data_IF_857149762198
#
_entry.id   IF_857149762198
#
_cell.length_a   1.000
_cell.length_b   1.000
_cell.length_c   1.000
_cell.angle_alpha   90.00
_cell.angle_beta   90.00
_cell.angle_gamma   90.00
#
_symmetry.space_group_name_H-M   'P 1'
#
loop_
_entity.id
_entity.type
_entity.pdbx_description
1 polymer ?
#
# COMPACT_ATOMS: atom_id res chain seq x y z
N UNK A 1 11.61 -13.06 -12.00
CA UNK A 1 10.74 -12.02 -13.05
C UNK A 1 11.21 -12.71 -14.37
N UNK A 2 12.56 -11.91 -13.92
CA UNK A 2 13.74 -11.96 -15.88
C UNK A 2 13.14 -13.28 -16.65
N UNK A 3 13.47 -14.42 -15.71
CA UNK A 3 13.62 -15.86 -16.66
C UNK A 3 11.74 -15.99 -17.13
N UNK A 4 10.52 -15.22 -16.16
CA UNK A 4 9.20 -15.95 -16.73
C UNK A 4 9.22 -15.26 -17.92
N UNK A 5 9.73 -13.76 -17.87
CA UNK A 5 9.79 -12.99 -19.32
C UNK A 5 10.23 -13.55 -20.51
N UNK A 6 11.53 -13.92 -20.16
CA UNK A 6 12.23 -14.97 -21.61
C UNK A 6 11.74 -15.89 -21.83
N UNK A 7 10.92 -16.75 -20.94
CA UNK A 7 10.16 -18.02 -20.88
C UNK A 7 8.92 -17.52 -22.09
N UNK A 8 8.30 -16.69 -21.84
CA UNK A 8 7.20 -16.41 -22.12
C UNK A 8 7.32 -15.47 -23.43
N UNK A 9 8.32 -15.24 -24.16
CA UNK A 9 8.73 -14.41 -25.02
C UNK A 9 9.25 -15.29 -25.91
N UNK A 10 10.02 -16.08 -25.41
CA UNK A 10 10.41 -17.37 -26.75
C UNK A 10 9.18 -17.86 -27.13
N UNK A 11 8.32 -18.68 -25.71
CA UNK A 11 6.69 -19.45 -26.25
C UNK A 11 6.02 -18.98 -27.10
N UNK A 12 5.56 -17.61 -26.85
CA UNK A 12 4.79 -16.75 -28.00
C UNK A 12 5.51 -16.65 -29.61
N UNK A 13 6.88 -16.45 -29.35
CA UNK A 13 7.41 -16.33 -30.52
C UNK A 13 7.32 -17.85 -31.09
N UNK A 14 7.57 -19.07 -30.46
CA UNK A 14 7.13 -20.18 -31.03
C UNK A 14 6.41 -20.35 -31.56
N UNK A 15 5.02 -19.89 -30.76
CA UNK A 15 3.61 -20.29 -31.55
C UNK A 15 3.20 -19.27 -32.33
N UNK A 16 4.18 -18.27 -33.30
CA UNK A 16 4.19 -17.02 -34.22
C UNK A 16 3.28 -15.87 -34.35
N UNK A 17 3.74 -15.84 -32.34
CA UNK A 17 3.68 -14.44 -32.65
C UNK A 17 4.77 -13.30 -33.35
N UNK A 18 4.24 -11.57 -33.28
CA UNK A 18 5.28 -10.73 -34.35
C UNK A 18 6.17 -10.61 -33.15
N UNK A 19 7.35 -10.21 -33.47
CA UNK A 19 7.97 -9.31 -32.31
C UNK A 19 7.75 -7.75 -32.24
N UNK A 20 6.40 -7.26 -33.43
CA UNK A 20 5.85 -5.89 -32.39
C UNK A 20 4.59 -6.19 -32.07
N UNK A 21 4.07 -7.50 -31.94
CA UNK A 21 3.04 -8.32 -30.38
C UNK A 21 3.27 -8.15 -29.14
N UNK A 22 4.72 -8.47 -29.54
CA UNK A 22 5.36 -8.80 -27.81
C UNK A 22 6.15 -7.39 -27.64
N UNK A 23 6.59 -6.85 -28.40
CA UNK A 23 6.57 -5.62 -27.95
C UNK A 23 5.41 -4.82 -27.29
N UNK A 24 4.24 -4.78 -28.01
CA UNK A 24 3.07 -3.88 -27.96
C UNK A 24 2.44 -4.34 -26.58
N UNK A 25 2.77 -5.90 -26.27
CA UNK A 25 2.38 -6.47 -24.89
C UNK A 25 3.26 -6.13 -23.92
N UNK A 26 4.52 -5.97 -23.86
CA UNK A 26 5.44 -4.93 -23.09
C UNK A 26 5.21 -3.57 -22.45
N UNK A 27 4.60 -2.69 -23.76
CA UNK A 27 4.34 -1.07 -23.30
C UNK A 27 3.04 -0.91 -23.05
N UNK A 28 1.99 -1.74 -23.11
CA UNK A 28 1.02 -1.98 -22.65
C UNK A 28 0.67 -2.37 -21.17
N UNK A 29 1.71 -2.74 -21.26
CA UNK A 29 1.81 -3.35 -19.06
C UNK A 29 2.42 -2.14 -18.75
N UNK A 30 3.61 -1.78 -19.26
CA UNK A 30 4.41 -0.74 -18.74
C UNK A 30 3.34 0.74 -18.65
N UNK A 31 2.91 0.73 -19.37
CA UNK A 31 1.60 2.47 -19.90
C UNK A 31 0.79 2.15 -18.48
N UNK A 32 0.04 1.01 -17.94
CA UNK A 32 -0.36 1.10 -16.39
C UNK A 32 -0.11 1.60 -15.27
N UNK A 33 1.69 1.48 -15.61
CA UNK A 33 2.47 1.24 -13.46
C UNK A 33 3.08 2.85 -13.76
N UNK A 34 3.02 3.41 -14.92
CA UNK A 34 3.61 5.03 -15.22
C UNK A 34 3.63 6.19 -14.02
N UNK A 35 2.29 5.94 -13.14
CA UNK A 35 2.15 7.39 -12.52
C UNK A 35 2.68 6.18 -10.88
N UNK A 36 2.58 5.02 -10.44
CA UNK A 36 3.66 4.45 -9.45
C UNK A 36 4.55 4.42 -9.76
N UNK A 37 5.30 4.74 -11.06
CA UNK A 37 7.03 4.51 -11.00
C UNK A 37 7.45 5.64 -10.57
N UNK A 38 6.62 6.80 -10.81
CA UNK A 38 6.83 8.13 -10.64
C UNK A 38 6.45 8.30 -9.01
N UNK A 39 5.39 8.06 -8.21
CA UNK A 39 5.18 8.34 -7.15
C UNK A 39 6.49 7.36 -6.39
N UNK A 40 7.12 5.77 -6.40
CA UNK A 40 8.01 5.51 -6.05
C UNK A 40 9.24 6.37 -6.05
N UNK A 41 9.67 7.02 -7.25
CA UNK A 41 11.12 7.74 -7.21
C UNK A 41 10.83 9.18 -6.27
N UNK A 42 9.40 9.73 -6.36
CA UNK A 42 8.94 10.69 -5.71
C UNK A 42 9.02 10.23 -3.85
N UNK A 43 8.66 9.29 -3.76
CA UNK A 43 8.64 8.90 -2.14
C UNK A 43 10.21 8.70 -1.51
N UNK A 44 11.17 8.12 -2.93
CA UNK A 44 12.99 7.83 -2.14
C UNK A 44 13.25 9.48 -1.91
N UNK A 45 12.74 10.81 -2.65
CA UNK A 45 13.23 11.97 -2.61
C UNK A 45 12.67 12.21 -1.16
N UNK A 46 11.43 12.01 -0.45
CA UNK A 46 10.50 12.63 0.37
C UNK A 46 10.59 12.06 1.58
N UNK A 47 11.31 10.72 1.37
CA UNK A 47 12.15 10.34 2.55
C UNK A 47 13.35 10.62 2.93
N UNK A 48 14.55 11.32 2.21
CA UNK A 48 15.45 11.76 2.58
C UNK A 48 15.16 12.93 2.76
N UNK A 49 14.63 13.90 2.04
CA UNK A 49 14.23 15.35 2.46
C UNK A 49 13.13 15.54 3.69
N UNK A 50 12.35 14.44 3.82
CA UNK A 50 11.78 14.57 5.42
C UNK A 50 12.58 14.03 6.57
N UNK A 51 13.71 13.56 6.59
CA UNK A 51 14.58 13.05 7.59
C UNK A 51 15.85 14.52 7.94
N UNK A 52 15.90 14.98 6.97
CA UNK A 52 17.13 16.26 6.84
C UNK A 52 16.41 17.03 7.62
N UNK A 53 14.82 17.56 7.20
CA UNK A 53 14.24 18.43 7.69
C UNK A 53 14.04 18.41 9.05
N UNK A 54 13.85 17.47 9.34
CA UNK A 54 13.80 17.01 10.84
C UNK A 54 12.59 16.24 11.17
N UNK A 55 12.11 16.23 10.04
CA UNK A 55 10.02 15.68 10.19
C UNK A 55 10.25 14.47 10.79
N UNK A 56 11.30 13.24 10.36
CA UNK A 56 10.88 12.24 10.92
C UNK A 56 11.72 12.23 12.37
N UNK A 57 12.89 12.49 12.52
CA UNK A 57 13.34 12.50 13.64
C UNK A 57 12.22 13.32 14.86
N UNK A 58 11.38 14.17 14.73
CA UNK A 58 10.36 14.95 15.59
C UNK A 58 9.70 14.18 15.68
N UNK A 59 9.08 13.85 14.98
CA UNK A 59 7.90 12.26 14.83
C UNK A 59 8.33 10.92 16.00
N UNK A 60 9.68 11.03 15.89
CA UNK A 60 10.55 9.47 17.02
C UNK A 60 10.12 9.95 18.26
N UNK A 61 11.13 11.58 18.55
CA UNK A 61 10.94 12.30 19.85
C UNK A 61 9.71 12.02 20.34
N UNK A 62 8.61 12.50 19.47
CA UNK A 62 7.14 12.92 19.70
C UNK A 62 6.62 11.28 20.11
N UNK A 63 6.77 10.43 19.29
CA UNK A 63 6.13 9.40 19.79
C UNK A 63 7.49 8.13 21.20
N UNK A 64 8.54 8.58 20.98
CA UNK A 64 8.94 8.23 22.27
C UNK A 64 8.32 8.77 23.83
N UNK A 65 8.38 9.83 23.78
CA UNK A 65 7.59 10.80 24.84
C UNK A 65 6.14 10.17 24.71
N UNK A 66 5.73 9.54 23.93
CA UNK A 66 3.68 9.82 24.33
C UNK A 66 3.45 8.75 24.19
N UNK A 67 4.32 7.47 23.56
CA UNK A 67 3.69 5.90 23.36
C UNK A 67 4.41 5.33 24.90
N UNK A 68 3.62 4.50 25.40
CA UNK A 68 3.73 3.00 26.47
C UNK A 68 3.83 1.94 25.42
N UNK A 69 5.44 1.23 26.07
CA UNK A 69 5.83 0.38 25.22
C UNK A 69 4.76 -0.95 25.28
N UNK A 70 3.84 -1.09 26.41
CA UNK A 70 2.53 -1.99 26.28
C UNK A 70 1.45 -1.83 25.33
N UNK A 71 1.85 -0.51 24.75
CA UNK A 71 0.53 -0.08 23.89
C UNK A 71 0.88 -0.05 22.54
N UNK A 72 2.27 -0.25 22.14
CA UNK A 72 3.25 0.80 21.34
C UNK A 72 2.59 -0.20 19.66
N UNK A 73 2.42 -1.45 19.93
CA UNK A 73 1.81 -2.31 18.50
C UNK A 73 0.49 -1.93 17.81
N UNK A 74 -0.39 -1.70 19.10
CA UNK A 74 -2.00 -1.09 18.81
C UNK A 74 -1.92 0.27 18.47
N UNK A 75 -1.09 1.02 18.95
CA UNK A 75 -0.86 2.77 18.75
C UNK A 75 -0.54 2.61 17.38
N UNK A 76 0.51 1.91 17.00
CA UNK A 76 1.06 1.88 15.25
C UNK A 76 0.64 1.36 14.54
N UNK A 77 -0.83 0.53 14.82
CA UNK A 77 -1.87 -0.35 13.90
C UNK A 77 -3.08 1.20 13.28
N UNK A 78 -3.25 1.63 14.52
CA UNK A 78 -4.33 2.57 14.69
C UNK A 78 -3.87 4.06 14.02
N UNK A 79 -3.26 4.50 14.90
CA UNK A 79 -2.12 5.65 13.87
C UNK A 79 -2.07 5.74 12.42
N UNK A 80 -1.17 4.54 11.87
CA UNK A 80 -1.01 3.93 10.34
C UNK A 80 -2.24 3.89 9.83
N UNK A 81 -3.63 3.78 10.56
CA UNK A 81 -4.73 3.79 9.74
C UNK A 81 -5.68 5.15 9.97
N UNK A 82 -5.62 5.77 10.92
CA UNK A 82 -5.81 7.06 10.94
C UNK A 82 -5.06 7.73 9.69
N UNK A 83 -3.95 7.60 9.77
CA UNK A 83 -3.02 8.31 8.51
C UNK A 83 -3.16 8.24 7.29
N UNK A 84 -3.73 6.55 6.70
CA UNK A 84 -4.02 5.61 5.19
C UNK A 84 -5.30 6.43 5.20
N UNK A 85 -6.36 6.27 6.01
CA UNK A 85 -7.62 7.13 5.70
C UNK A 85 -7.76 8.29 5.65
N UNK A 86 -6.79 9.14 5.73
CA UNK A 86 -7.14 10.55 5.68
C UNK A 86 -5.69 10.82 4.05
N UNK A 87 -4.99 9.98 4.02
CA UNK A 87 -4.51 10.02 2.78
C UNK A 87 -5.10 9.46 1.71
N UNK A 88 -5.20 8.29 1.88
CA UNK A 88 -5.55 7.42 1.19
C UNK A 88 -4.59 6.05 0.47
N UNK A 89 -3.55 6.45 0.66
CA UNK A 89 -2.59 5.46 0.45
C UNK A 89 -1.59 4.88 1.77
N UNK A 90 -1.38 3.11 1.38
CA UNK A 90 -0.46 2.60 2.13
C UNK A 90 0.83 2.81 2.29
N UNK A 91 1.23 3.36 0.80
CA UNK A 91 2.70 3.19 0.65
C UNK A 91 2.85 4.67 0.90
N UNK A 92 2.22 5.90 0.99
CA UNK A 92 2.22 6.83 1.99
C UNK A 92 2.50 7.01 2.98
N UNK A 93 1.75 6.33 4.20
CA UNK A 93 1.92 5.66 5.09
C UNK A 93 3.08 5.15 5.56
N UNK A 94 3.30 3.99 4.96
CA UNK A 94 4.61 3.00 5.24
C UNK A 94 6.07 4.45 5.01
N UNK A 95 5.97 5.01 3.94
CA UNK A 95 7.23 5.98 3.77
C UNK A 95 7.39 7.44 4.53
N UNK A 96 6.41 7.59 5.45
CA UNK A 96 5.80 8.92 6.01
C UNK A 96 6.25 8.26 7.72
N UNK A 97 5.40 8.32 8.20
CA UNK A 97 4.89 8.07 9.74
C UNK A 97 5.56 6.23 10.26
N UNK A 98 5.02 5.38 8.84
CA UNK A 98 5.88 4.33 9.26
C UNK A 98 6.97 4.23 9.69
N UNK A 99 8.13 4.98 8.76
CA UNK A 99 9.52 4.58 8.83
C UNK A 99 9.86 5.25 10.29
N UNK A 100 8.95 6.67 10.88
CA UNK A 100 9.58 6.59 12.14
C UNK A 100 8.96 5.87 13.59
N UNK A 101 8.16 5.14 13.33
CA UNK A 101 7.59 3.76 13.98
C UNK A 101 7.95 2.96 13.48
N UNK A 102 8.74 2.19 12.93
CA UNK A 102 9.44 1.77 12.80
C UNK A 102 10.48 1.80 13.24
N UNK A 103 11.45 2.71 13.44
CA UNK A 103 12.72 2.86 14.24
C UNK A 103 11.89 3.38 15.60
N UNK A 104 11.26 3.85 15.97
CA UNK A 104 10.71 3.41 17.92
C UNK A 104 10.76 2.32 17.96
N UNK A 105 9.93 1.72 17.21
CA UNK A 105 9.85 -0.14 17.50
C UNK A 105 11.10 -1.00 17.75
N UNK A 106 12.43 -0.65 17.12
CA UNK A 106 13.24 -0.87 16.79
C UNK A 106 14.33 -0.80 18.21
N UNK A 107 14.58 0.56 18.75
CA UNK A 107 14.58 1.13 20.08
C UNK A 107 14.16 0.67 21.14
N UNK A 108 12.73 0.14 20.98
CA UNK A 108 12.26 -0.46 21.98
C UNK A 108 12.39 -1.86 22.26
N UNK A 109 12.96 -2.55 21.48
CA UNK A 109 13.61 -4.21 21.04
C UNK A 109 12.21 -4.59 20.73
N UNK A 110 11.31 -4.23 19.68
CA UNK A 110 10.40 -5.11 19.20
C UNK A 110 10.88 -5.64 18.06
N UNK A 111 10.71 -6.94 17.68
CA UNK A 111 10.78 -7.90 16.61
C UNK A 111 10.95 -6.99 15.64
N UNK A 112 11.32 -6.49 14.35
CA UNK A 112 11.52 -5.58 13.02
C UNK A 112 10.29 -6.30 12.33
N UNK A 113 10.31 -7.62 12.11
CA UNK A 113 8.75 -7.74 11.10
C UNK A 113 7.44 -7.70 12.18
N UNK A 114 7.63 -7.74 13.40
CA UNK A 114 6.21 -7.61 13.74
C UNK A 114 5.92 -5.87 13.40
N UNK A 115 6.91 -5.39 14.33
CA UNK A 115 6.83 -3.82 13.83
C UNK A 115 6.39 -3.45 12.97
N UNK A 116 6.99 -4.17 11.18
CA UNK A 116 6.59 -3.88 9.84
C UNK A 116 5.31 -4.41 9.36
N UNK A 117 5.05 -5.63 10.57
CA UNK A 117 3.57 -6.02 10.14
C UNK A 117 2.49 -5.13 10.89
N UNK A 118 2.54 -4.59 11.56
CA UNK A 118 1.95 -3.38 12.27
C UNK A 118 1.81 -2.26 11.51
N UNK A 119 2.58 -1.65 10.89
CA UNK A 119 2.78 -0.53 9.83
C UNK A 119 2.02 -1.13 9.15
N UNK A 120 2.24 -1.76 8.08
CA UNK A 120 1.83 -2.58 7.04
C UNK A 120 -0.16 -2.91 7.02
N UNK A 121 -0.35 -3.44 8.15
CA UNK A 121 -1.22 -3.54 8.29
C UNK A 121 -2.43 -2.47 8.85
N UNK A 122 -2.10 -1.85 9.06
CA UNK A 122 -2.70 -0.47 9.23
C UNK A 122 -2.72 0.41 8.13
N UNK A 123 -1.74 0.84 7.81
CA UNK A 123 -1.48 1.66 6.29
C UNK A 123 -2.37 0.80 5.10
N UNK A 124 -2.67 -0.43 5.28
CA UNK A 124 -3.51 -0.91 4.27
C UNK A 124 -5.48 -0.67 5.33
N UNK A 125 -5.37 -0.93 6.13
CA UNK A 125 -6.79 -0.83 6.91
C UNK A 125 -7.17 0.55 6.49
N UNK A 126 -6.35 1.52 7.03
CA UNK A 126 -6.77 2.98 6.67
C UNK A 126 -7.05 3.32 5.22
N UNK A 127 -5.85 2.89 4.06
CA UNK A 127 -6.82 3.17 2.65
C UNK A 127 -7.68 2.33 2.35
N UNK A 128 -8.17 1.32 2.80
CA UNK A 128 -9.16 0.70 2.44
C UNK A 128 -10.71 1.86 3.37
N UNK A 129 -10.46 2.20 4.08
CA UNK A 129 -11.45 3.10 4.56
C UNK A 129 -11.47 4.78 3.75
N UNK A 130 -10.35 4.58 3.11
CA UNK A 130 -10.18 5.84 2.15
C UNK A 130 -11.47 6.36 1.06
N UNK A 131 -12.39 7.43 0.62
CA UNK A 131 -12.59 7.52 -0.16
C UNK A 131 -11.71 8.32 -1.47
N UNK A 132 -10.57 8.57 -0.80
CA UNK A 132 -9.61 9.06 -1.48
C UNK A 132 -8.47 7.51 -2.47
N UNK A 133 -8.79 6.43 -2.00
CA UNK A 133 -7.65 5.19 -2.28
C UNK A 133 -8.22 4.87 -3.65
N UNK A 134 -7.06 4.82 -4.42
CA UNK A 134 -6.97 5.23 -6.29
C UNK A 134 -7.56 2.76 -6.22
N UNK A 135 -7.43 2.28 -5.26
CA UNK A 135 -7.93 1.04 -5.55
C UNK A 135 -9.28 0.91 -5.00
N UNK A 136 -9.88 1.54 -4.29
CA UNK A 136 -11.45 1.68 -3.95
C UNK A 136 -12.26 2.47 -4.80
N UNK A 137 -11.64 3.94 -5.95
CA UNK A 137 -12.47 4.22 -7.01
C UNK A 137 -12.00 3.21 -7.88
N UNK A 138 -11.10 2.52 -8.29
CA UNK A 138 -10.40 1.58 -9.38
C UNK A 138 -12.03 0.26 -9.18
N UNK A 139 -11.77 -0.16 -7.84
CA UNK A 139 -12.67 -1.20 -7.90
C UNK A 139 -14.30 -1.21 -7.87
N UNK A 140 -15.00 0.17 -7.43
CA UNK A 140 -15.84 0.82 -7.86
C UNK A 140 -16.48 0.89 -9.71
N UNK A 141 -15.26 1.59 -9.93
CA UNK A 141 -15.62 1.75 -11.22
C UNK A 141 -15.34 0.47 -11.97
N UNK A 142 -14.66 -0.42 -12.04
CA UNK A 142 -14.65 -1.80 -12.47
C UNK A 142 -15.79 -2.30 -12.14
N UNK A 143 -16.53 -2.91 -11.05
CA UNK A 143 -18.11 -3.24 -11.12
C UNK A 143 -19.33 -2.10 -11.15
N UNK A 144 -19.00 -1.23 -11.62
CA UNK A 144 -20.31 -0.54 -11.95
C UNK A 144 -21.06 0.10 -11.07
N UNK A 145 -20.62 0.41 -9.57
CA UNK A 145 -21.12 1.07 -8.24
C UNK A 145 -20.23 2.01 -7.90
N UNK A 146 -21.13 2.78 -7.00
CA UNK A 146 -20.68 4.18 -6.33
C UNK A 146 -19.56 3.86 -5.44
N UNK A 147 -18.65 4.41 -5.28
CA UNK A 147 -17.84 4.93 -3.90
C UNK A 147 -18.35 4.56 -2.94
N UNK A 148 -19.14 5.15 -2.51
CA UNK A 148 -19.93 5.19 -1.15
C UNK A 148 -20.73 3.71 -0.96
N UNK A 149 -21.48 3.12 -2.17
CA UNK A 149 -21.79 1.80 -1.83
C UNK A 149 -20.99 0.76 -1.89
N UNK A 150 -19.88 0.94 -2.17
CA UNK A 150 -18.94 0.35 -2.23
C UNK A 150 -18.20 0.15 -0.77
N UNK A 151 -17.45 1.56 -0.51
CA UNK A 151 -16.80 1.03 0.95
C UNK A 151 -17.55 1.22 1.68
N UNK A 152 -19.03 0.98 1.92
CA UNK A 152 -20.43 0.57 2.85
C UNK A 152 -19.91 -1.21 2.91
N UNK A 153 -19.73 -1.94 1.44
CA UNK A 153 -19.88 -3.01 1.38
C UNK A 153 -19.03 -3.89 1.31
N UNK A 154 -17.50 -3.20 1.45
CA UNK A 154 -16.32 -3.54 1.99
C UNK A 154 -16.18 -3.83 3.56
N UNK A 155 -16.68 -3.49 4.58
CA UNK A 155 -17.13 -2.55 5.95
C UNK A 155 -17.35 -4.22 6.26
N UNK A 156 -17.80 -5.11 5.85
CA UNK A 156 -18.04 -6.50 6.60
C UNK A 156 -16.60 -7.26 6.54
N UNK A 157 -16.02 -6.87 5.68
CA UNK A 157 -14.86 -8.21 5.58
C UNK A 157 -13.56 -7.14 6.63
N UNK A 158 -13.52 -5.81 6.08
CA UNK A 158 -12.30 -5.15 7.05
C UNK A 158 -12.31 -4.43 7.95
N UNK A 159 -13.88 -4.48 9.00
CA UNK A 159 -13.87 -3.88 10.19
C UNK A 159 -13.65 -5.29 10.96
N UNK A 160 -14.39 -6.40 10.75
CA UNK A 160 -13.83 -7.53 11.69
C UNK A 160 -12.10 -7.83 11.57
N UNK A 161 -11.67 -7.47 10.43
CA UNK A 161 -10.24 -7.73 10.20
C UNK A 161 -9.78 -6.97 11.03
N UNK A 162 -10.14 -5.70 10.55
CA UNK A 162 -9.24 -4.71 11.78
C UNK A 162 -9.24 -4.56 13.44
N UNK A 163 -10.70 -5.23 13.86
CA UNK A 163 -10.89 -5.60 15.67
C UNK A 163 -9.69 -6.55 15.88
N UNK A 164 -10.26 -7.54 15.03
CA UNK A 164 -9.37 -8.67 15.65
C UNK A 164 -7.62 -8.44 15.56
N UNK A 165 -7.26 -7.87 14.59
CA UNK A 165 -5.74 -7.45 14.37
C UNK A 165 -5.41 -6.30 15.70
N UNK A 166 -5.97 -5.55 15.92
CA UNK A 166 -6.10 -4.95 16.70
C UNK A 166 -5.76 -5.26 18.38
N UNK A 167 -6.91 -6.89 18.71
CA UNK A 167 -6.71 -7.55 19.80
C UNK A 167 -5.00 -8.30 19.90
N UNK A 168 -5.29 -8.45 18.71
CA UNK A 168 -3.92 -9.47 18.93
C UNK A 168 -2.89 -8.73 18.56
N UNK A 169 -2.55 -7.28 17.98
CA UNK A 169 -1.80 -6.41 18.40
C UNK A 169 -1.15 -6.08 19.96
N UNK A 170 -3.00 -5.62 20.44
CA UNK A 170 -2.56 -5.73 22.18
C UNK A 170 -2.13 -6.54 22.96
N UNK A 171 -2.35 -7.96 22.61
CA UNK A 171 -1.26 -9.00 23.12
C UNK A 171 -0.48 -9.14 22.92
N UNK A 172 0.17 -9.35 21.97
CA UNK A 172 1.78 -9.29 21.21
C UNK A 172 2.77 -8.01 22.29
N UNK A 173 2.34 -6.91 22.18
CA UNK A 173 2.38 -5.73 22.39
C UNK A 173 2.49 -5.77 24.30
N UNK A 174 1.55 -6.18 25.03
CA UNK A 174 1.25 -6.36 26.61
C UNK A 174 2.45 -7.44 27.19
N UNK A 175 2.62 -8.45 26.35
CA UNK A 175 4.12 -9.27 27.05
C UNK A 175 5.75 -8.62 27.00
N UNK A 176 5.50 -7.55 26.36
CA UNK A 176 6.90 -6.66 26.37
C UNK A 176 7.03 -5.91 27.36
N UNK A 177 8.01 -6.27 28.45
CA UNK A 177 8.92 -5.84 29.45
C UNK A 177 10.02 -4.94 29.52
N UNK A 178 10.73 -5.23 27.45
CA UNK A 178 12.12 -5.31 27.82
C UNK A 178 12.77 -3.83 27.34
N UNK A 179 11.82 -2.85 27.25
CA UNK A 179 12.40 -1.16 26.69
C UNK A 179 13.33 -1.11 27.93
N UNK A 180 14.32 -0.52 27.35
CA UNK A 180 15.74 -0.18 27.88
C UNK A 180 15.60 0.93 28.01
N UNK A 181 14.84 2.09 28.91
CA UNK A 181 14.66 3.47 29.16
C UNK A 181 16.38 3.91 28.94
N UNK A 182 16.96 3.20 29.09
CA UNK A 182 18.44 4.49 29.03
C UNK A 182 18.95 4.47 27.42
N UNK A 183 18.83 3.61 26.45
CA UNK A 183 18.56 2.94 25.41
C UNK A 183 17.79 4.36 24.79
N UNK A 184 16.39 4.21 25.22
CA UNK A 184 15.28 5.31 24.60
C UNK A 184 15.84 6.52 24.52
N UNK A 185 16.37 6.94 26.17
CA UNK A 185 16.94 8.13 26.06
C UNK A 185 18.18 8.75 25.87
N UNK A 186 19.01 7.89 25.39
CA UNK A 186 20.55 7.89 24.78
C UNK A 186 19.69 8.19 22.88
N UNK A 187 18.84 7.25 22.66
CA UNK A 187 18.49 8.24 21.06
C UNK A 187 17.66 9.43 21.11
N UNK A 188 16.39 9.61 22.26
CA UNK A 188 16.13 10.79 22.32
C UNK A 188 17.59 11.77 22.59
N UNK A 189 17.93 11.87 22.94
CA UNK A 189 19.41 12.96 23.07
C UNK A 189 20.37 12.84 21.55
N UNK A 190 20.60 11.74 21.42
CA UNK A 190 21.28 11.66 19.70
C UNK A 190 20.29 12.25 18.84
N UNK A 191 19.07 12.33 19.10
CA UNK A 191 17.69 12.97 17.82
C UNK A 191 18.15 14.70 18.26
N UNK A 192 18.04 14.90 19.20
CA UNK A 192 17.84 16.11 19.90
C UNK A 192 18.99 17.02 19.61
N UNK A 193 20.70 16.53 19.76
CA UNK A 193 21.24 17.23 19.39
C UNK A 193 21.73 17.21 18.22
N UNK A 194 21.51 16.11 17.41
CA UNK A 194 21.64 16.44 16.05
C UNK A 194 20.70 16.70 14.85
N UNK A 195 19.95 16.88 14.90
CA UNK A 195 18.30 17.21 14.23
C UNK A 195 17.53 18.81 15.05
N UNK A 196 17.31 19.23 13.78
CA UNK A 196 16.31 20.54 14.59
C UNK A 196 14.43 19.91 14.88
N UNK A 197 14.75 19.80 16.16
CA UNK A 197 13.51 19.03 16.49
C UNK A 197 12.29 19.65 16.99
N UNK A 198 11.33 20.22 16.34
CA UNK A 198 10.64 21.60 16.36
C UNK A 198 8.70 21.15 16.08
N UNK A 199 7.73 21.84 16.70
CA UNK A 199 6.44 21.81 16.15
C UNK A 199 6.54 22.41 14.78
N UNK A 200 7.39 23.26 14.07
CA UNK A 200 7.57 24.01 12.69
C UNK A 200 8.11 22.65 11.85
N UNK A 201 9.05 21.56 12.41
CA UNK A 201 9.41 20.19 11.50
C UNK A 201 8.08 19.03 11.22
N UNK A 202 7.18 19.74 11.77
CA UNK A 202 5.59 18.78 11.09
C UNK A 202 5.33 19.46 10.30
N UNK A 203 5.55 20.81 9.35
CA UNK A 203 4.96 21.08 8.50
C UNK A 203 5.03 20.49 7.18
N UNK A 204 5.45 19.37 7.06
CA UNK A 204 5.52 18.30 5.23
C UNK A 204 4.24 17.34 5.64
N UNK A 205 3.97 16.96 7.16
CA UNK A 205 3.05 16.05 7.75
C UNK A 205 1.92 16.97 7.61
N UNK A 206 1.80 17.85 8.05
CA UNK A 206 0.35 19.01 8.00
C UNK A 206 0.04 19.07 6.58
N UNK A 207 0.63 19.43 5.62
CA UNK A 207 0.83 19.69 4.46
C UNK A 207 0.12 18.45 3.67
N UNK A 208 0.64 16.98 4.35
CA UNK A 208 0.06 15.96 3.75
C UNK A 208 -1.50 15.62 3.49
N UNK A 209 -1.84 16.20 4.87
CA UNK A 209 -3.36 16.10 5.49
C UNK A 209 -3.71 17.11 4.60
N UNK A 210 -3.63 18.88 4.78
CA UNK A 210 -3.60 19.92 3.62
C UNK A 210 -4.26 19.14 2.34
N UNK A 211 -3.37 18.80 1.63
CA UNK A 211 -3.84 18.34 0.20
C UNK A 211 -4.60 17.26 -0.20
N UNK A 212 -4.66 15.85 1.24
CA UNK A 212 -5.59 15.21 1.19
C UNK A 212 -7.46 15.47 0.84
N UNK A 213 -6.92 16.53 2.15
CA UNK A 213 -8.47 17.26 2.65
C UNK A 213 -8.98 18.06 1.34
N UNK A 214 -7.85 18.95 0.52
CA UNK A 214 -8.69 19.47 -0.81
C UNK A 214 -8.73 18.80 -2.25
N UNK A 215 -8.39 17.08 -1.51
CA UNK A 215 -8.38 16.18 -2.89
C UNK A 215 -7.13 15.70 -4.01
N UNK A 216 -6.52 16.71 -3.44
CA UNK A 216 -4.86 17.07 -4.48
C UNK A 216 -4.45 15.76 -4.76
N UNK A 217 -4.09 14.72 -6.16
CA UNK A 217 -3.46 13.74 -6.61
C UNK A 217 -2.28 13.93 -5.96
N UNK A 218 -1.43 12.25 -5.56
CA UNK A 218 -0.22 11.98 -5.10
C UNK A 218 0.79 12.83 -5.88
N UNK A 219 1.13 12.60 -6.71
CA UNK A 219 1.98 13.30 -7.71
C UNK A 219 2.19 14.95 -7.24
N UNK A 220 1.60 16.08 -7.11
CA UNK A 220 1.62 17.18 -7.19
C UNK A 220 1.96 17.02 -5.61
N UNK A 221 0.98 16.37 -4.78
CA UNK A 221 1.21 16.29 -3.00
C UNK A 221 2.71 16.21 -2.39
N UNK A 222 3.31 15.11 -3.66
CA UNK A 222 4.82 14.90 -2.73
C UNK A 222 5.60 15.34 -4.05
N UNK A 223 5.28 16.39 -4.47
CA UNK A 223 6.36 16.93 -5.35
C UNK A 223 6.30 18.40 -4.27
N UNK A 224 4.73 19.25 -3.95
CA UNK A 224 4.92 20.42 -2.94
C UNK A 224 5.63 19.45 -1.37
N UNK A 225 5.51 18.61 -1.26
CA UNK A 225 5.94 18.39 -0.06
C UNK A 225 7.64 18.26 -0.13
N UNK A 226 7.77 17.70 -1.43
CA UNK A 226 9.94 17.52 -1.27
C UNK A 226 10.03 19.21 -1.70
N UNK A 227 9.40 19.99 -2.06
CA UNK A 227 9.79 21.54 -1.96
C UNK A 227 10.05 21.99 -1.14
N UNK A 228 8.74 21.76 -0.13
CA UNK A 228 8.89 22.41 1.71
C UNK A 228 9.60 21.97 2.51
N UNK A 229 10.15 20.68 2.11
CA UNK A 229 10.98 19.99 3.50
C UNK A 229 12.56 20.58 2.58
N UNK A 230 12.47 20.59 1.55
CA UNK A 230 14.29 20.92 1.00
C UNK A 230 14.04 23.00 1.60
N UNK A 231 12.81 22.98 1.31
CA UNK A 231 13.01 24.70 2.18
C UNK A 231 13.38 25.38 3.32
N UNK A 232 12.74 23.89 3.85
CA UNK A 232 12.88 23.77 5.59
C UNK A 232 14.27 23.04 6.06
N UNK A 233 15.04 22.30 4.94
CA UNK A 233 16.71 22.48 5.21
C UNK A 233 17.45 23.21 5.18
N UNK A 234 17.03 24.46 4.27
CA UNK A 234 18.25 25.60 4.40
C UNK A 234 17.97 26.40 5.53
N UNK A 235 16.62 26.05 5.76
CA UNK A 235 15.80 27.23 7.07
C UNK A 235 17.29 26.75 8.20
N UNK A 236 17.21 24.91 8.48
CA UNK A 236 17.46 24.49 9.56
C UNK A 236 18.96 24.15 9.62
N UNK A 237 19.12 24.42 8.18
CA UNK A 237 20.93 24.11 7.97
C UNK A 237 21.62 25.79 7.19
N UNK A 238 21.59 26.78 7.61
CA UNK A 238 22.08 28.16 6.69
C UNK A 238 23.32 27.58 5.68
N UNK A 239 24.52 26.91 6.02
CA UNK A 239 25.19 26.01 5.64
C UNK A 239 25.15 25.33 4.58
N UNK A 240 23.66 24.94 3.91
CA UNK A 240 23.53 23.49 3.35
C UNK A 240 23.86 24.40 2.24
N UNK A 241 24.85 23.75 0.95
CA UNK A 241 24.95 24.52 -0.07
C UNK A 241 23.64 23.38 -1.22
N UNK A 242 23.69 23.79 -2.50
CA UNK A 242 22.18 23.40 -3.34
C UNK A 242 23.26 21.90 -3.51
N UNK A 243 24.18 22.08 -3.79
CA UNK A 243 24.98 20.56 -4.17
C UNK A 243 24.79 19.28 -3.35
N UNK A 244 24.62 19.78 -1.76
CA UNK A 244 24.53 18.52 -0.94
C UNK A 244 23.06 18.27 -0.57
N UNK A 245 22.08 19.72 -0.76
CA UNK A 245 20.49 19.33 -1.23
C UNK A 245 19.93 18.28 -2.55
N UNK A 246 20.76 18.77 -3.24
CA UNK A 246 20.61 17.85 -4.50
C UNK A 246 20.98 16.27 -4.16
N UNK A 247 22.15 16.08 -3.46
CA UNK A 247 22.89 15.05 -3.44
C UNK A 247 21.83 14.61 -2.24
N UNK A 248 21.35 14.68 -1.46
CA UNK A 248 20.55 14.64 -0.41
C UNK A 248 19.19 13.83 -0.72
N UNK A 249 18.70 14.69 -1.77
CA UNK A 249 17.50 14.06 -2.41
C UNK A 249 17.65 13.28 -3.77
N UNK A 250 19.15 13.00 -4.15
CA UNK A 250 19.04 12.22 -5.25
C UNK A 250 20.13 10.64 -4.66
N UNK A 251 20.47 10.44 -3.80
CA UNK A 251 21.17 9.82 -3.27
C UNK A 251 20.69 9.14 -1.66
N UNK A 252 20.08 9.98 -0.91
CA UNK A 252 19.41 9.99 0.14
C UNK A 252 20.23 10.65 1.44
N UNK A 253 19.65 10.87 2.47
CA UNK A 253 20.62 11.41 3.65
C UNK A 253 21.22 10.21 4.39
N UNK A 254 22.53 10.38 4.99
CA UNK A 254 23.38 10.15 5.56
C UNK A 254 23.98 10.76 6.75
N UNK A 255 22.93 10.06 7.83
CA UNK A 255 23.09 9.93 9.68
C UNK A 255 24.47 9.81 10.05
N UNK A 256 24.83 10.78 10.72
CA UNK A 256 26.48 11.30 11.23
C UNK A 256 26.23 11.38 12.59
N UNK A 257 25.31 10.79 13.91
CA UNK A 257 25.06 10.61 15.02
C UNK A 257 26.23 9.98 15.68
N UNK A 258 26.49 10.13 16.97
CA UNK A 258 27.06 9.19 17.86
C UNK A 258 26.53 7.88 18.06
N UNK A 259 25.13 8.33 17.43
CA UNK A 259 24.52 6.57 17.67
C UNK A 259 24.47 5.70 16.75
N UNK A 260 25.35 4.82 16.57
CA UNK A 260 25.32 3.78 15.84
C UNK A 260 23.55 3.12 15.39
N UNK A 261 23.09 3.10 16.15
CA UNK A 261 21.67 2.95 15.90
C UNK A 261 20.90 3.73 15.26
N UNK A 262 20.99 5.58 15.33
CA UNK A 262 20.16 6.58 14.99
C UNK A 262 20.75 6.47 13.54
N UNK A 263 22.38 6.09 13.21
CA UNK A 263 22.70 6.15 12.24
C UNK A 263 22.15 5.22 10.92
N UNK A 264 22.46 3.83 11.44
CA UNK A 264 21.41 2.81 10.77
C UNK A 264 19.59 3.20 10.05
N UNK A 265 18.93 3.70 11.31
CA UNK A 265 17.78 4.14 11.07
C UNK A 265 17.43 5.32 10.48
N UNK A 266 18.34 6.18 10.46
CA UNK A 266 18.10 7.55 9.25
C UNK A 266 18.74 7.27 8.15
N UNK A 267 20.02 7.33 8.18
CA UNK A 267 20.44 7.00 6.60
C UNK A 267 19.81 5.84 5.73
N UNK A 268 18.56 6.73 4.98
CA UNK A 268 17.65 6.38 4.14
C UNK A 268 17.14 7.39 3.00
N UNK A 269 16.45 6.81 2.08
CA UNK A 269 15.66 7.56 1.39
C UNK A 269 17.05 7.75 0.03
N UNK A 270 16.35 8.75 -0.40
CA UNK A 270 17.20 9.33 -1.93
C UNK A 270 16.50 8.35 -3.18
N UNK A 271 16.09 8.97 -4.41
CA UNK A 271 15.66 8.46 -5.12
C UNK A 271 16.48 7.40 -5.80
N UNK A 272 17.79 7.14 -5.81
CA UNK A 272 18.31 5.62 -6.16
C UNK A 272 18.17 4.75 -5.10
N UNK A 273 18.06 5.14 -4.16
CA UNK A 273 17.43 3.96 -3.33
C UNK A 273 15.93 3.51 -3.75
N UNK A 274 15.28 3.81 -4.72
CA UNK A 274 13.99 3.31 -4.94
C UNK A 274 13.78 2.63 -6.57
N UNK A 275 15.36 3.02 -7.08
CA UNK A 275 15.60 2.19 -8.57
C UNK A 275 15.72 0.79 -8.74
N UNK A 276 16.03 0.03 -7.82
CA UNK A 276 16.04 -1.40 -7.86
C UNK A 276 14.12 -1.71 -7.50
N UNK A 277 13.63 -1.20 -7.02
CA UNK A 277 11.55 -1.05 -6.94
C UNK A 277 11.13 -1.04 -7.84
N UNK A 278 11.77 0.38 -8.66
CA UNK A 278 11.38 0.69 -9.77
C UNK A 278 11.52 -0.17 -11.03
N UNK A 279 12.82 -0.82 -11.28
CA UNK A 279 13.12 -1.57 -12.06
C UNK A 279 12.64 -3.14 -11.88
N UNK A 280 12.31 -3.37 -10.76
CA UNK A 280 11.27 -4.41 -10.65
C UNK A 280 9.72 -4.48 -11.14
N UNK A 281 9.16 -3.19 -10.88
CA UNK A 281 8.06 -2.73 -11.55
C UNK A 281 7.62 -2.97 -12.81
N UNK A 282 8.43 -1.75 -13.87
CA UNK A 282 8.95 -2.10 -14.72
C UNK A 282 8.84 -3.95 -15.16
N UNK A 283 9.59 -4.59 -14.91
CA UNK A 283 9.57 -6.30 -15.03
C UNK A 283 8.47 -6.80 -15.37
N UNK A 284 7.66 -6.35 -13.82
CA UNK A 284 6.62 -6.91 -13.30
C UNK A 284 5.43 -6.68 -14.34
N UNK A 285 4.86 -5.44 -14.70
CA UNK A 285 4.09 -5.08 -15.93
C UNK A 285 4.95 -5.67 -17.02
N UNK A 286 5.67 -5.35 -17.29
CA UNK A 286 6.12 -6.37 -18.44
C UNK A 286 5.85 -7.25 -18.61
N UNK A 287 5.92 -8.51 -17.78
CA UNK A 287 5.31 -9.72 -17.80
C UNK A 287 3.92 -9.88 -18.08
N UNK A 288 3.16 -8.76 -16.83
CA UNK A 288 2.04 -8.91 -16.79
C UNK A 288 1.53 -8.24 -18.09
N UNK A 289 1.62 -7.29 -18.57
CA UNK A 289 1.40 -7.13 -20.11
C UNK A 289 1.75 -8.24 -20.87
N UNK A 290 2.64 -8.85 -21.16
CA UNK A 290 2.49 -10.22 -22.30
C UNK A 290 1.28 -11.71 -21.83
N UNK A 291 1.15 -11.63 -20.49
CA UNK A 291 0.28 -12.44 -20.07
C UNK A 291 -1.36 -11.91 -20.12
N UNK A 292 -1.28 -10.74 -20.44
CA UNK A 292 -2.68 -10.25 -20.66
C UNK A 292 -3.15 -10.53 -22.03
N UNK A 293 -2.16 -9.45 -22.96
CA UNK A 293 -1.62 -9.84 -24.54
C UNK A 293 -2.20 -11.01 -25.56
N UNK A 294 -1.44 -11.95 -24.48
CA UNK A 294 -1.53 -13.23 -25.50
C UNK A 294 -2.27 -14.20 -24.91
N UNK A 295 -3.66 -13.56 -24.10
CA UNK A 295 -4.99 -14.29 -23.26
C UNK A 295 -4.72 -14.66 -22.37
N UNK A 296 -3.59 -15.54 -21.84
CA UNK A 296 -3.00 -16.57 -21.01
C UNK A 296 -4.04 -16.11 -19.70
N UNK A 297 -4.10 -14.91 -19.29
CA UNK A 297 -5.08 -14.95 -18.00
C UNK A 297 -6.25 -15.03 -18.20
N UNK A 298 -6.68 -14.62 -19.49
CA UNK A 298 -8.27 -14.82 -19.73
C UNK A 298 -8.46 -16.16 -20.27
N UNK A 299 -7.67 -17.11 -20.50
CA UNK A 299 -7.86 -18.31 -21.12
C UNK A 299 -8.01 -19.32 -19.44
N UNK A 300 -7.59 -18.65 -18.27
CA UNK A 300 -7.80 -19.14 -16.90
C UNK A 300 -8.92 -19.13 -16.68
N UNK A 301 -9.10 -17.65 -16.87
CA UNK A 301 -10.51 -17.31 -15.96
C UNK A 301 -11.50 -17.27 -16.89
N UNK A 302 -11.79 -17.40 -18.04
CA UNK A 302 -13.19 -17.88 -18.89
C UNK A 302 -13.80 -18.97 -18.23
N UNK A 303 -13.08 -20.04 -18.34
CA UNK A 303 -13.84 -21.40 -17.41
C UNK A 303 -14.45 -21.61 -16.04
N UNK A 304 -13.71 -20.67 -15.13
CA UNK A 304 -14.03 -20.18 -13.82
C UNK A 304 -15.37 -19.36 -13.81
N UNK A 305 -15.29 -18.20 -14.44
CA UNK A 305 -16.36 -17.23 -14.62
C UNK A 305 -17.86 -17.76 -15.50
N UNK A 306 -17.13 -18.93 -16.45
CA UNK A 306 -18.62 -19.22 -17.56
C UNK A 306 -19.44 -20.14 -16.81
N UNK A 307 -18.52 -21.13 -16.17
CA UNK A 307 -18.85 -22.59 -15.59
C UNK A 307 -19.57 -22.59 -14.18
N UNK A 308 -19.12 -21.29 -13.03
CA UNK A 308 -19.37 -21.49 -12.05
C UNK A 308 -20.88 -20.18 -11.89
N UNK A 309 -21.97 -20.90 -11.31
CA UNK A 309 -23.37 -20.53 -10.71
C UNK A 309 -23.48 -20.23 -9.56
N UNK A 310 -22.87 -21.05 -8.35
CA UNK A 310 -23.27 -21.35 -6.99
C UNK A 310 -22.71 -19.48 -6.11
N UNK A 311 -23.03 -19.05 -5.67
CA UNK A 311 -22.63 -18.08 -4.73
C UNK A 311 -21.64 -18.01 -4.24
N UNK A 312 -21.12 -19.06 -3.22
CA UNK A 312 -20.14 -19.51 -2.60
C UNK A 312 -18.79 -19.85 -3.64
N UNK A 313 -19.33 -20.50 -4.72
CA UNK A 313 -18.16 -20.91 -5.50
C UNK A 313 -17.76 -19.92 -6.37
N UNK A 314 -18.35 -18.99 -7.28
CA UNK A 314 -18.02 -17.61 -7.52
C UNK A 314 -17.20 -16.73 -6.79
N UNK A 315 -17.47 -16.98 -5.17
CA UNK A 315 -16.53 -15.65 -4.69
C UNK A 315 -14.93 -16.22 -4.12
N UNK A 316 -15.62 -17.15 -3.94
CA UNK A 316 -13.82 -18.56 -3.84
C UNK A 316 -12.93 -18.32 -5.01
N UNK A 317 -13.39 -18.42 -6.64
CA UNK A 317 -13.13 -18.49 -7.62
C UNK A 317 -12.33 -16.75 -7.96
N UNK A 318 -13.14 -15.77 -8.22
CA UNK A 318 -12.77 -14.54 -8.40
C UNK A 318 -11.33 -14.38 -7.18
N UNK A 319 -11.97 -14.69 -5.84
CA UNK A 319 -10.95 -14.40 -4.92
C UNK A 319 -9.59 -15.25 -5.28
N UNK A 320 -9.65 -16.20 -5.42
CA UNK A 320 -8.63 -16.94 -5.81
C UNK A 320 -7.78 -16.35 -6.76
N UNK A 321 -8.57 -16.23 -8.24
CA UNK A 321 -7.72 -15.38 -9.18
C UNK A 321 -7.41 -14.15 -8.82
N UNK A 322 -7.97 -13.22 -8.28
CA UNK A 322 -7.30 -11.76 -7.64
C UNK A 322 -5.64 -12.41 -7.28
N UNK A 323 -5.74 -13.31 -6.22
CA UNK A 323 -4.57 -13.78 -5.02
C UNK A 323 -3.37 -14.52 -6.57
N UNK A 324 -4.16 -15.11 -7.45
CA UNK A 324 -3.26 -15.62 -8.75
C UNK A 324 -2.88 -14.22 -9.41
N UNK A 325 -3.34 -13.23 -9.77
CA UNK A 325 -2.99 -12.14 -10.47
C UNK A 325 -1.37 -11.64 -9.67
N UNK A 326 -2.22 -11.36 -8.24
CA UNK A 326 -0.91 -10.99 -7.61
C UNK A 326 0.23 -11.57 -7.46
N UNK A 327 0.34 -12.90 -7.15
CA UNK A 327 1.40 -14.28 -7.26
C UNK A 327 2.10 -14.47 -8.45
N UNK A 328 1.55 -14.08 -9.58
CA UNK A 328 2.01 -14.07 -11.16
C UNK A 328 2.47 -12.95 -11.92
N UNK A 329 1.62 -12.01 -11.39
CA UNK A 329 1.77 -10.43 -12.40
C UNK A 329 2.62 -9.64 -11.02
N UNK A 330 2.05 -9.89 -10.01
CA UNK A 330 2.54 -8.47 -8.37
C UNK A 330 2.31 -7.75 -8.67
N UNK A 331 1.04 -6.87 -8.97
CA UNK A 331 0.42 -6.03 -9.59
C UNK A 331 -0.51 -6.03 -8.86
N UNK A 332 -1.38 -4.94 -8.29
CA UNK A 332 -2.81 -4.77 -7.71
C UNK A 332 -3.94 -4.42 -8.25
N UNK A 333 -3.43 -3.56 -9.69
CA UNK A 333 -4.73 -2.65 -10.15
C UNK A 333 -5.04 -3.75 -11.39
N UNK A 334 -4.27 -4.68 -12.06
CA UNK A 334 -4.19 -5.43 -12.73
C UNK A 334 -5.31 -6.76 -12.00
N UNK A 335 -4.91 -6.91 -10.52
CA UNK A 335 -5.75 -8.12 -9.82
C UNK A 335 -6.91 -7.80 -9.32
N UNK A 336 -7.27 -6.04 -9.27
CA UNK A 336 -8.55 -5.95 -9.96
C UNK A 336 -9.58 -5.50 -10.79
N UNK A 337 -8.59 -5.17 -11.79
CA UNK A 337 -9.24 -4.53 -12.97
C UNK A 337 -10.04 -6.17 -14.17
N UNK A 338 -8.51 -7.22 -14.34
CA UNK A 338 -9.05 -8.36 -14.51
C UNK A 338 -9.91 -9.46 -14.34
N UNK A 339 -9.65 -9.79 -13.00
CA UNK A 339 -11.14 -10.58 -12.37
C UNK A 339 -12.76 -9.63 -11.78
N UNK A 340 -12.21 -8.30 -12.00
CA UNK A 340 -13.93 -7.24 -12.25
C UNK A 340 -14.39 -7.59 -13.63
N UNK A 341 -13.72 -7.76 -14.49
CA UNK A 341 -14.48 -8.14 -15.44
C UNK A 341 -15.07 -9.08 -16.05
N UNK A 342 -13.80 -9.80 -15.90
CA UNK A 342 -14.57 -11.34 -15.62
C UNK A 342 -15.47 -12.17 -15.29
N UNK A 343 -15.60 -11.70 -13.93
CA UNK A 343 -16.55 -12.50 -13.06
C UNK A 343 -18.10 -11.75 -12.72
N UNK A 344 -17.95 -10.45 -13.27
CA UNK A 344 -19.07 -9.60 -13.22
C UNK A 344 -20.48 -9.83 -13.71
N UNK A 345 -20.65 -10.78 -14.83
CA UNK A 345 -21.31 -11.20 -15.62
C UNK A 345 -21.99 -12.45 -14.61
N UNK A 346 -21.16 -13.36 -13.75
CA UNK A 346 -21.34 -14.22 -13.45
C UNK A 346 -21.79 -14.05 -11.65
N UNK A 347 -21.52 -12.82 -11.82
CA UNK A 347 -21.80 -12.68 -10.20
C UNK A 347 -23.45 -12.19 -10.32
N UNK A 348 -24.05 -11.55 -11.20
CA UNK A 348 -25.02 -11.32 -11.88
C UNK A 348 -25.96 -12.30 -11.87
N UNK A 349 -25.54 -13.40 -12.63
CA UNK A 349 -26.17 -14.88 -12.52
C UNK A 349 -26.62 -15.23 -11.96
N UNK A 350 -25.41 -15.50 -10.64
CA UNK A 350 -25.34 -16.14 -9.38
C UNK A 350 -26.20 -15.24 -8.44
N UNK A 351 -27.08 -13.94 -8.88
CA UNK A 351 -27.78 -13.16 -7.76
C UNK A 351 -27.32 -11.98 -6.74
N UNK A 352 -25.59 -12.32 -7.02
CA UNK A 352 -24.66 -11.28 -6.30
C UNK A 352 -24.67 -10.03 -6.69
N UNK A 353 -24.75 -9.41 -5.79
CA UNK A 353 -24.66 -7.33 -6.06
C UNK A 353 -22.96 -6.86 -6.76
N UNK A 354 -22.76 -5.95 -7.04
CA UNK A 354 -21.76 -5.52 -7.83
C UNK A 354 -20.72 -5.34 -6.51
N UNK A 355 -21.11 -4.98 -5.84
CA UNK A 355 -20.89 -4.00 -4.72
C UNK A 355 -19.47 -5.46 -3.70
N UNK A 356 -20.67 -6.87 -3.80
CA UNK A 356 -20.30 -8.14 -3.11
C UNK A 356 -18.82 -8.65 -4.55
N UNK A 357 -18.92 -8.10 -5.74
CA UNK A 357 -17.70 -8.21 -6.36
C UNK A 357 -16.32 -7.73 -6.30
N UNK A 358 -17.02 -6.00 -5.86
CA UNK A 358 -15.95 -5.09 -5.34
C UNK A 358 -15.30 -5.31 -4.09
N UNK A 359 -15.88 -5.87 -3.35
CA UNK A 359 -15.34 -6.34 -2.12
C UNK A 359 -14.56 -7.23 -2.01
N UNK A 360 -14.31 -8.77 -2.83
CA UNK A 360 -13.91 -9.54 -3.01
C UNK A 360 -12.51 -9.40 -4.15
N UNK A 361 -12.74 -8.36 -5.02
CA UNK A 361 -11.64 -7.64 -5.51
C UNK A 361 -10.61 -6.73 -4.64
N UNK A 362 -10.86 -6.22 -3.72
CA UNK A 362 -9.87 -5.54 -2.61
C UNK A 362 -9.47 -6.29 -1.72
N UNK A 363 -10.37 -7.46 -1.22
CA UNK A 363 -10.21 -8.29 -0.23
C UNK A 363 -8.89 -9.70 -0.82
N UNK A 364 -8.92 -9.40 -2.15
CA UNK A 364 -7.94 -10.90 -3.05
C UNK A 364 -6.88 -10.21 -3.65
N UNK A 365 -7.58 -9.02 -4.09
CA UNK A 365 -6.70 -8.00 -5.00
C UNK A 365 -5.27 -6.87 -4.25
N UNK A 366 -6.22 -6.00 -3.37
CA UNK A 366 -5.63 -4.78 -2.91
C UNK A 366 -4.28 -5.47 -2.13
N UNK A 367 -5.51 -6.12 -0.59
CA UNK A 367 -4.96 -5.97 0.74
C UNK A 367 -3.36 -7.01 0.68
N UNK A 368 -3.88 -7.91 -0.19
CA UNK A 368 -2.57 -9.06 -0.22
C UNK A 368 -1.60 -8.87 -1.01
N UNK A 369 -1.32 -7.80 -1.99
CA UNK A 369 -0.06 -7.32 -2.84
C UNK A 369 0.85 -6.94 -1.95
N UNK A 370 0.75 -6.37 -0.84
CA UNK A 370 1.84 -5.76 -0.07
C UNK A 370 2.28 -7.42 0.31
N UNK A 371 1.99 -8.53 0.11
CA UNK A 371 2.51 -9.84 0.78
C UNK A 371 3.29 -10.65 -0.30
N UNK A 372 3.18 -9.86 -1.23
CA UNK A 372 3.75 -10.53 -2.56
C UNK A 372 5.42 -9.95 -2.63
N UNK A 373 6.20 -11.29 -2.04
CA UNK A 373 7.86 -10.72 -2.19
C UNK A 373 8.54 -10.23 -3.46
N UNK A 374 7.82 -9.97 -4.64
CA UNK A 374 8.29 -9.72 -6.35
C UNK A 374 7.20 -9.46 -6.82
N UNK A 375 6.29 -8.40 -6.06
CA UNK A 375 5.04 -7.78 -5.84
C UNK A 375 5.69 -6.48 -6.06
N UNK A 376 4.68 -5.17 -6.48
CA UNK A 376 4.96 -3.88 -6.09
C UNK A 376 4.75 -3.49 -4.61
N UNK A 377 4.02 -3.96 -4.38
CA UNK A 377 3.66 -3.39 -2.82
C UNK A 377 4.66 -4.58 -1.59
N UNK A 378 5.13 -5.64 -1.85
CA UNK A 378 6.33 -6.44 -0.99
C UNK A 378 7.74 -5.52 -1.35
N UNK A 379 8.03 -5.73 -2.70
CA UNK A 379 9.44 -5.19 -2.86
C UNK A 379 9.39 -3.77 -1.94
N UNK A 380 8.34 -2.79 -2.49
CA UNK A 380 8.78 -1.60 -1.85
C UNK A 380 8.36 -1.58 0.03
N UNK A 381 7.56 -2.14 0.35
CA UNK A 381 7.56 -2.08 1.96
C UNK A 381 9.23 -3.01 2.06
N UNK A 382 9.50 -3.84 1.76
CA UNK A 382 10.87 -4.43 1.97
C UNK A 382 12.00 -3.41 1.97
N UNK A 383 12.14 -2.48 0.81
CA UNK A 383 13.23 -1.55 0.71
C UNK A 383 12.89 -0.75 1.91
N UNK A 384 11.88 -0.26 1.93
CA UNK A 384 11.82 1.39 3.05
C UNK A 384 11.73 0.63 4.67
N UNK A 385 10.84 -0.39 4.35
CA UNK A 385 11.19 -0.38 5.96
C UNK A 385 13.17 -1.68 6.79
N UNK A 386 13.55 -2.10 5.50
CA UNK A 386 14.66 -2.70 5.27
C UNK A 386 14.03 -4.18 6.19
N UNK A 387 12.89 -4.67 5.94
CA UNK A 387 12.77 -5.78 6.51
C UNK A 387 12.19 -7.15 5.61
N UNK A 388 12.86 -7.76 4.84
CA UNK A 388 12.15 -8.73 3.68
C UNK A 388 10.84 -9.18 4.12
N UNK A 389 9.96 -9.23 2.82
CA UNK A 389 8.48 -9.35 3.05
C UNK A 389 8.02 -10.81 3.60
N UNK A 390 8.82 -11.80 3.39
CA UNK A 390 8.83 -13.04 3.82
C UNK A 390 8.79 -13.38 5.47
N UNK A 391 9.62 -12.24 6.31
CA UNK A 391 9.69 -12.16 7.92
C UNK A 391 8.21 -11.48 7.92
N UNK A 392 8.07 -10.17 7.63
CA UNK A 392 6.66 -9.59 8.27
C UNK A 392 5.22 -10.21 7.85
N UNK A 393 5.23 -10.88 6.94
CA UNK A 393 4.00 -11.06 5.94
C UNK A 393 3.09 -11.71 7.27
N UNK A 394 3.75 -12.68 8.33
CA UNK A 394 3.09 -13.69 9.18
C UNK A 394 2.43 -12.54 9.78
N UNK A 395 2.74 -11.31 10.59
CA UNK A 395 2.30 -10.31 11.43
C UNK A 395 1.33 -9.17 10.57
N UNK A 396 1.33 -9.55 8.99
CA UNK A 396 0.04 -8.41 8.58
C UNK A 396 -1.04 -8.83 8.88
N UNK A 397 -1.93 -9.16 9.90
CA UNK A 397 -3.28 -9.54 10.28
C UNK A 397 -4.20 -9.60 9.31
N UNK A 398 -4.16 -7.95 9.62
CA UNK A 398 -5.69 -7.24 8.91
C UNK A 398 -5.93 -7.92 7.58
N UNK A 399 -4.41 -8.38 6.34
CA UNK A 399 -4.48 -8.04 5.43
C UNK A 399 -4.99 -9.79 5.16
N UNK A 400 -4.19 -10.51 5.90
CA UNK A 400 -4.71 -11.90 5.94
C UNK A 400 -5.77 -12.04 6.46
N UNK A 401 -6.50 -11.80 7.46
CA UNK A 401 -7.71 -11.47 7.17
C UNK A 401 -9.22 -11.48 6.50
N UNK A 402 -9.05 -10.13 5.85
CA UNK A 402 -9.65 -9.83 4.83
C UNK A 402 -10.40 -11.07 4.01
N UNK A 403 -9.52 -11.70 3.18
CA UNK A 403 -10.12 -12.95 2.38
C UNK A 403 -10.85 -14.17 3.45
N UNK A 404 -10.55 -14.15 4.41
CA UNK A 404 -10.51 -15.12 5.35
C UNK A 404 -12.22 -14.99 5.76
N UNK A 405 -12.52 -13.42 5.82
CA UNK A 405 -14.24 -12.84 5.98
C UNK A 405 -14.87 -12.77 4.45
N UNK A 406 -13.90 -12.73 4.06
CA UNK A 406 -14.76 -12.66 2.25
C UNK A 406 -15.10 -14.48 2.52
N UNK A 407 -14.53 -15.22 2.35
CA UNK A 407 -14.84 -16.93 2.12
C UNK A 407 -15.75 -17.10 3.48
N UNK A 408 -15.47 -16.99 4.72
CA UNK A 408 -16.78 -17.21 5.73
C UNK A 408 -18.01 -16.51 5.22
N UNK A 409 -18.20 -15.28 4.65
CA UNK A 409 -19.35 -14.78 4.22
C UNK A 409 -20.17 -15.15 2.99
N UNK A 410 -19.30 -15.83 2.27
CA UNK A 410 -18.98 -16.58 0.80
C UNK A 410 -20.70 -18.03 1.33
N UNK A 411 -19.87 -18.46 2.40
CA UNK A 411 -20.44 -19.87 2.80
C UNK A 411 -21.53 -19.32 3.73
N UNK A 412 -21.49 -18.81 4.70
CA UNK A 412 -22.77 -18.35 5.84
C UNK A 412 -23.97 -17.27 4.77
N UNK A 413 -23.31 -16.64 4.03
CA UNK A 413 -24.67 -15.36 4.01
C UNK A 413 -24.57 -14.63 4.22
N UNK A 414 -23.57 -14.21 5.48
CA UNK A 414 -23.72 -13.32 6.06
C UNK A 414 -22.91 -12.12 5.63
N UNK A 415 -23.39 -10.74 5.55
CA UNK A 415 -22.64 -9.69 4.92
C UNK A 415 -22.54 -9.98 3.66
N UNK A 416 -22.93 -11.08 2.69
CA UNK A 416 -23.19 -11.04 1.16
C UNK A 416 -24.49 -10.31 0.63
N UNK A 417 -23.86 -9.27 -0.26
CA UNK A 417 -24.99 -8.54 -0.25
C UNK A 417 -25.64 -9.33 -2.06
N UNK A 418 -26.72 -9.30 -2.00
CA UNK A 418 -27.25 -9.94 -3.53
C UNK A 418 -28.77 -8.91 -3.96
N UNK A 419 -28.77 -8.93 -5.30
CA UNK A 419 -29.32 -8.27 -6.30
C UNK A 419 -30.46 -7.42 -5.39
N UNK A 420 -31.37 -8.55 -4.61
CA UNK A 420 -32.02 -7.89 -3.78
C UNK A 420 -32.17 -6.62 -2.69
N UNK A 421 -30.58 -6.75 -2.13
CA UNK A 421 -30.75 -5.90 -1.40
C UNK A 421 -29.71 -4.91 -1.49
N UNK A 422 -29.29 -4.52 -3.08
CA UNK A 422 -28.95 -3.59 -2.92
C UNK A 422 -29.97 -2.31 -2.84
N UNK A 423 -29.26 -0.97 -2.23
CA UNK A 423 -30.16 -0.03 -2.03
C UNK A 423 -30.21 0.49 -3.37
N UNK A 424 -31.46 1.25 -3.81
CA UNK A 424 -31.63 1.90 -5.06
C UNK A 424 -30.44 2.92 -5.14
N UNK A 425 -30.06 3.38 -5.93
CA UNK A 425 -29.17 4.39 -6.37
C UNK A 425 -29.57 5.42 -6.66
N UNK A 426 -29.83 6.55 -6.09
CA UNK A 426 -30.56 7.53 -6.39
C UNK A 426 -29.75 8.41 -7.64
N UNK A 427 -29.02 7.93 -8.12
CA UNK A 427 -28.55 8.88 -9.59
C UNK A 427 -29.43 8.69 -10.70
N UNK A 428 -30.35 7.48 -10.51
CA UNK A 428 -31.28 7.49 -11.76
C UNK A 428 -32.65 8.14 -11.81
N UNK A 429 -32.78 9.14 -10.67
CA UNK A 429 -33.71 9.68 -11.01
C UNK A 429 -33.82 11.17 -11.59
N UNK A 430 -33.20 11.56 -12.67
CA UNK A 430 -32.55 12.85 -13.38
C UNK A 430 -32.55 12.65 -14.59
N UNK A 431 -33.30 11.60 -15.27
CA UNK A 431 -33.34 11.71 -16.52
C UNK A 431 -34.82 12.15 -17.15
N UNK A 432 -35.46 13.32 -16.28
CA UNK A 432 -36.68 13.80 -17.35
C UNK A 432 -36.36 13.74 -18.77
N UNK A 433 -37.07 13.30 -19.61
CA UNK A 433 -37.14 13.51 -21.00
C UNK A 433 -37.52 14.97 -21.33
N UNK A 434 -36.79 15.61 -21.72
CA UNK A 434 -36.72 16.72 -22.64
C UNK A 434 -37.70 16.98 -23.83
N UNK A 435 -38.54 17.04 -23.49
CA UNK A 435 -40.11 17.30 -25.10
C UNK A 435 -38.89 18.14 -25.99
#
# INVERSE_FOLDING_TARGET
>A
VLLAITVIIFWAKFIGFSWDSINAGIKDGIDKGIIPIVIFILIGAMISTWIAAGTIPTLMVIGFKSINVQWFLPTVFLVCSLVGAAVGSCFTVVSTVGIAFFGIGITMNFNPALVAGAIVAGGTFGDKLSPLSETNNLAAAVVDTSLFAHMKTILWSILPAAVISTVIFTLLSGGHTGANLTKINQTISALTVNFHISLISLIPIILVFACAAIKMAAVPTMLLNILVSTIMMFFNNPNLTIKQATDIITNGFISKTSSAEVNLLLSRGGIVSMMPTVALIVLTLSLGGLLVHFGLIGAVMEPLSTKLNKPAKLVVAALATCIGINVFVGEQFLSIILPGRAFKNAFNRGRLSNGALGRVLEDGGTVLNYLVPWGVGGVFIANTLGVPTMQYLPFVFFSLLCPVFSLLSSFTGIGLQTTQNEPADQSDRTVTPIN
#
